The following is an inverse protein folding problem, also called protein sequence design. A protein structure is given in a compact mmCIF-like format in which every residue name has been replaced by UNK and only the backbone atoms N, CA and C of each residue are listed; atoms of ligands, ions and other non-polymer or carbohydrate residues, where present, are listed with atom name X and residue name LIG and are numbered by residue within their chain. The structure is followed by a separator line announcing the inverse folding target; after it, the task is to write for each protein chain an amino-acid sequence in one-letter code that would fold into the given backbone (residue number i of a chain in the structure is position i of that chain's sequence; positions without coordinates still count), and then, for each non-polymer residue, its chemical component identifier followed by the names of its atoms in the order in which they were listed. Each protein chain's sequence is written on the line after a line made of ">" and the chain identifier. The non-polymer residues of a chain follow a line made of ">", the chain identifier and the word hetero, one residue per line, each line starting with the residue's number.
data_IF_705956909902
#
_entry.id   IF_705956909902
#
_cell.length_a   1.000
_cell.length_b   1.000
_cell.length_c   1.000
_cell.angle_alpha   90.00
_cell.angle_beta   90.00
_cell.angle_gamma   90.00
#
_symmetry.space_group_name_H-M   'P 1'
#
loop_
_entity.id
_entity.type
_entity.pdbx_description
1 polymer ?
#
# COMPACT_ATOMS: atom_id res chain seq x y z
N UNK A 1 -7.90 3.80 -16.23
CA UNK A 1 -6.32 3.45 -16.59
C UNK A 1 -5.98 1.91 -16.14
N UNK A 2 -6.01 1.36 -14.44
CA UNK A 2 -6.23 0.18 -14.69
C UNK A 2 -7.22 -0.57 -15.56
N UNK A 3 -8.36 -0.64 -15.51
CA UNK A 3 -8.87 -1.41 -16.34
C UNK A 3 -8.32 -1.61 -17.73
N UNK A 4 -8.58 -0.27 -17.89
CA UNK A 4 -7.99 -0.33 -19.74
C UNK A 4 -6.79 -1.09 -19.85
N UNK A 5 -5.85 -0.88 -18.81
CA UNK A 5 -4.60 -1.47 -18.82
C UNK A 5 -4.53 -3.64 -18.93
N UNK A 6 -5.50 -3.59 -17.91
CA UNK A 6 -5.76 -4.86 -17.77
C UNK A 6 -7.33 -5.81 -17.91
N UNK A 7 -7.81 -5.63 -18.69
CA UNK A 7 -9.22 -5.66 -19.49
C UNK A 7 -9.68 -6.91 -19.35
N UNK A 8 -9.00 -8.23 -18.92
CA UNK A 8 -9.46 -9.58 -18.53
C UNK A 8 -9.49 -9.61 -16.72
N UNK A 9 -8.97 -8.68 -15.92
CA UNK A 9 -9.34 -8.79 -14.71
C UNK A 9 -10.18 -8.44 -13.94
N UNK A 10 -10.72 -9.80 -13.38
CA UNK A 10 -12.10 -9.61 -12.72
C UNK A 10 -12.49 -8.95 -11.69
N UNK A 11 -11.03 -8.48 -10.66
CA UNK A 11 -10.96 -8.02 -9.54
C UNK A 11 -10.21 -6.50 -9.88
N UNK A 12 -10.94 -5.20 -9.41
CA UNK A 12 -10.40 -4.17 -9.32
C UNK A 12 -9.40 -3.93 -8.49
N UNK A 13 -9.18 -4.72 -7.34
CA UNK A 13 -8.12 -4.27 -6.39
C UNK A 13 -6.78 -5.29 -6.99
N UNK A 14 -6.77 -6.10 -7.71
CA UNK A 14 -6.05 -6.90 -8.22
C UNK A 14 -5.27 -6.23 -9.46
N UNK A 15 -6.42 -5.32 -10.36
CA UNK A 15 -6.12 -4.69 -11.64
C UNK A 15 -5.19 -3.69 -11.03
N UNK A 16 -5.46 -2.76 -10.13
CA UNK A 16 -5.23 -1.09 -9.57
C UNK A 16 -3.72 -1.71 -8.82
N UNK A 17 -3.51 -2.82 -8.29
CA UNK A 17 -2.22 -3.11 -7.63
C UNK A 17 -1.16 -3.51 -8.62
N UNK A 18 -1.70 -4.10 -9.77
CA UNK A 18 -1.17 -4.95 -10.78
C UNK A 18 -0.37 -3.46 -11.67
N UNK A 19 -1.51 -2.61 -12.01
CA UNK A 19 -1.34 -1.27 -12.88
C UNK A 19 -0.03 -0.55 -12.37
N UNK A 20 -0.28 -0.05 -10.44
CA UNK A 20 1.13 0.48 -10.07
C UNK A 20 2.10 0.07 -9.90
N UNK A 21 1.90 -1.63 -9.68
CA UNK A 21 3.46 -2.35 -9.72
C UNK A 21 4.44 -2.44 -11.30
N UNK A 22 3.45 -2.57 -12.19
CA UNK A 22 3.59 -2.66 -13.44
C UNK A 22 4.21 -1.14 -14.67
N UNK A 23 3.79 -0.15 -13.87
CA UNK A 23 3.90 1.41 -14.72
C UNK A 23 4.39 2.31 -13.84
N UNK A 24 4.92 1.92 -12.59
CA UNK A 24 5.83 2.91 -11.87
C UNK A 24 7.19 2.94 -11.84
N UNK A 25 8.28 4.07 -11.91
CA UNK A 25 9.62 3.61 -11.99
C UNK A 25 9.94 2.45 -11.11
N UNK A 26 11.42 1.99 -11.58
CA UNK A 26 11.61 0.65 -10.91
C UNK A 26 11.74 0.96 -9.23
N UNK A 27 12.13 2.04 -8.96
CA UNK A 27 12.22 2.30 -7.45
C UNK A 27 11.13 2.09 -6.37
N UNK A 28 9.64 2.76 -7.10
CA UNK A 28 8.43 2.62 -6.33
C UNK A 28 7.45 0.98 -7.14
N UNK A 29 7.86 0.95 -7.69
CA UNK A 29 7.41 -0.61 -8.38
C UNK A 29 8.52 -1.79 -7.37
N UNK A 30 9.41 -1.86 -6.64
CA UNK A 30 9.85 -2.52 -5.68
C UNK A 30 9.21 -2.52 -4.42
N UNK A 31 9.34 -0.96 -4.11
CA UNK A 31 8.73 -0.67 -2.36
C UNK A 31 6.81 -1.18 -2.79
N UNK A 32 6.27 -0.95 -3.91
CA UNK A 32 4.60 -1.39 -4.20
C UNK A 32 4.72 -2.97 -3.74
N UNK A 33 6.16 -4.17 -4.36
CA UNK A 33 5.79 -5.33 -4.15
C UNK A 33 6.18 -6.06 -2.30
N UNK A 34 6.99 -5.07 -1.55
CA UNK A 34 7.08 -5.35 -0.27
C UNK A 34 6.19 -5.78 0.24
N UNK A 35 6.35 -6.27 1.59
CA UNK A 35 4.77 -6.98 2.35
C UNK A 35 5.33 -6.04 3.51
N UNK A 36 3.85 -5.83 4.12
CA UNK A 36 3.90 -4.77 5.64
C UNK A 36 3.89 -5.69 6.85
N UNK A 37 5.16 -6.11 7.08
CA UNK A 37 4.49 -6.89 8.62
C UNK A 37 3.72 -6.82 9.32
N UNK A 38 3.54 -5.07 9.69
CA UNK A 38 2.93 -4.79 10.44
C UNK A 38 0.99 -5.09 10.47
N UNK A 39 0.81 -4.97 9.14
CA UNK A 39 -0.55 -5.22 8.54
C UNK A 39 -0.82 -6.63 8.65
N UNK A 40 0.42 -7.53 8.38
CA UNK A 40 0.20 -9.08 8.18
C UNK A 40 0.23 -9.23 9.61
N UNK A 41 0.71 -9.10 10.59
CA UNK A 41 0.76 -9.28 12.12
C UNK A 41 -0.49 -8.95 12.82
N UNK A 42 -1.19 -8.04 12.44
CA UNK A 42 -2.45 -7.48 13.01
C UNK A 42 -3.60 -8.36 12.26
N UNK A 43 -3.41 -8.84 11.28
CA UNK A 43 -4.50 -9.60 11.02
C UNK A 43 -4.35 -11.32 11.09
N UNK A 44 -3.35 -11.56 11.21
CA UNK A 44 -3.66 -12.94 11.44
C UNK A 44 -2.55 -13.58 12.90
N UNK A 45 -2.45 -12.31 13.64
CA UNK A 45 -1.88 -12.95 14.93
C UNK A 45 -2.96 -13.82 15.90
N UNK A 46 -4.21 -13.76 15.63
CA UNK A 46 -4.72 -14.58 16.63
C UNK A 46 -4.73 -15.92 16.17
N UNK A 47 -5.26 -15.88 14.50
CA UNK A 47 -5.52 -17.11 13.77
C UNK A 47 -4.07 -18.39 13.90
N UNK A 48 -2.96 -17.69 13.68
CA UNK A 48 -1.59 -18.07 13.69
C UNK A 48 -0.92 -18.70 14.97
N UNK A 49 -0.75 -17.87 15.93
CA UNK A 49 0.35 -17.00 17.28
C UNK A 49 1.23 -17.16 16.92
N UNK A 50 1.12 -16.18 16.10
CA UNK A 50 2.29 -15.19 15.89
C UNK A 50 3.78 -14.74 16.52
N UNK A 51 3.09 -15.31 17.74
CA UNK A 51 4.22 -14.49 18.62
C UNK A 51 4.73 -13.28 19.01
N UNK A 52 5.19 -12.20 19.24
CA UNK A 52 5.68 -10.98 19.19
C UNK A 52 6.09 -10.26 18.25
N UNK A 53 5.98 -9.30 17.85
CA UNK A 53 7.05 -8.79 16.54
C UNK A 53 8.53 -9.24 16.95
N UNK A 54 9.35 -9.50 16.36
CA UNK A 54 11.00 -9.19 15.91
C UNK A 54 11.06 -7.72 15.66
N UNK A 55 10.62 -6.87 15.73
CA UNK A 55 11.42 -5.52 15.68
C UNK A 55 11.61 -4.80 16.65
N UNK A 56 12.75 -4.24 16.61
CA UNK A 56 13.24 -3.99 18.16
C UNK A 56 12.93 -2.14 18.42
N UNK A 57 12.37 -2.65 19.61
CA UNK A 57 11.73 -1.95 20.67
C UNK A 57 12.37 -0.86 21.37
N UNK A 58 13.58 -0.87 21.71
CA UNK A 58 14.82 -0.63 22.62
C UNK A 58 15.01 1.00 22.14
N UNK A 59 14.35 1.80 20.97
CA UNK A 59 14.83 3.02 20.43
C UNK A 59 13.19 3.49 20.66
N UNK A 60 13.10 4.68 21.69
CA UNK A 60 11.89 5.54 21.31
C UNK A 60 12.39 6.20 20.35
N UNK A 61 11.27 6.26 19.50
CA UNK A 61 11.12 6.53 17.95
C UNK A 61 11.83 6.82 16.55
N UNK A 62 11.97 5.49 17.37
CA UNK A 62 12.98 4.50 15.74
C UNK A 62 11.73 4.31 14.53
N UNK A 63 11.91 4.62 13.54
CA UNK A 63 11.20 4.60 12.54
C UNK A 63 11.83 3.54 11.46
N UNK A 64 10.83 2.11 10.78
CA UNK A 64 11.57 2.17 10.25
C UNK A 64 11.00 2.27 8.74
N UNK A 65 11.81 2.50 7.68
CA UNK A 65 11.13 2.65 6.40
C UNK A 65 11.07 1.28 6.01
N UNK A 66 10.43 1.08 4.63
CA UNK A 66 9.61 0.17 3.90
C UNK A 66 10.49 -0.22 3.45
N UNK A 67 11.68 -0.05 3.41
CA UNK A 67 13.07 -0.52 2.75
C UNK A 67 14.13 -1.18 3.57
N UNK A 68 13.95 -1.01 5.07
CA UNK A 68 14.32 -2.09 6.00
C UNK A 68 14.75 -3.00 5.76
N UNK A 69 15.71 -3.68 5.61
CA UNK A 69 15.60 -4.90 5.93
C UNK A 69 14.66 -6.12 7.02
N UNK A 70 15.07 -5.14 8.10
CA UNK A 70 14.26 -5.64 9.59
C UNK A 70 12.75 -6.08 9.20
N UNK A 71 12.29 -5.20 8.56
CA UNK A 71 10.66 -5.15 7.65
C UNK A 71 10.60 -6.58 7.42
N UNK A 72 11.53 -6.61 6.19
CA UNK A 72 11.55 -8.03 5.55
C UNK A 72 11.80 -9.04 5.57
N UNK A 73 12.60 -9.12 6.19
CA UNK A 73 12.89 -10.67 7.44
C UNK A 73 11.99 -10.91 8.24
N UNK A 74 11.32 -9.61 8.91
CA UNK A 74 10.00 -10.04 9.39
C UNK A 74 8.71 -10.81 9.46
N UNK A 75 8.53 -9.76 7.83
CA UNK A 75 7.23 -9.93 7.01
C UNK A 75 7.72 -11.48 6.37
N UNK A 76 8.73 -12.14 6.28
CA UNK A 76 9.25 -13.18 5.82
C UNK A 76 8.90 -14.45 6.88
N UNK A 77 9.36 -13.96 8.12
CA UNK A 77 9.09 -15.06 9.45
C UNK A 77 7.60 -15.33 9.90
N UNK A 78 6.54 -14.22 9.50
CA UNK A 78 5.51 -14.34 9.94
C UNK A 78 4.62 -15.10 8.91
N UNK A 79 4.88 -14.74 7.47
CA UNK A 79 4.58 -15.30 6.41
C UNK A 79 4.96 -17.16 6.76
N UNK A 80 5.99 -17.42 6.95
CA UNK A 80 6.43 -18.86 7.37
C UNK A 80 5.99 -19.21 8.11
N UNK A 81 5.12 -18.96 9.12
CA UNK A 81 4.46 -19.34 9.90
C UNK A 81 3.07 -19.94 10.09
N UNK A 82 2.34 -19.43 9.08
CA UNK A 82 1.13 -19.65 7.66
C UNK A 82 1.65 -21.19 7.48
N UNK A 83 0.61 -21.79 7.98
CA UNK A 83 0.71 -23.88 7.94
C UNK A 83 1.04 -23.70 6.15
N UNK A 84 -0.33 -23.03 5.36
CA UNK A 84 -0.51 -23.42 4.28
C UNK A 84 0.15 -22.82 3.34
N UNK A 85 0.56 -23.00 2.37
CA UNK A 85 1.07 -22.56 1.07
C UNK A 85 0.23 -21.44 0.35
N UNK A 86 -1.08 -21.98 0.44
CA UNK A 86 -2.68 -21.06 -0.37
C UNK A 86 -2.46 -20.17 0.52
N UNK A 87 -2.48 -20.21 2.00
CA UNK A 87 -3.14 -18.73 2.54
C UNK A 87 -1.54 -18.25 3.38
N UNK A 88 -0.54 -18.49 2.73
CA UNK A 88 0.88 -17.85 2.68
C UNK A 88 1.03 -16.63 1.62
N UNK A 89 0.81 -17.07 0.49
CA UNK A 89 0.54 -16.77 -0.91
C UNK A 89 -0.61 -16.09 -0.83
N UNK A 90 -1.67 -16.42 -0.49
CA UNK A 90 -2.95 -14.85 0.05
C UNK A 90 -2.60 -14.02 0.76
N UNK A 91 -2.06 -14.00 1.95
CA UNK A 91 -1.34 -13.22 2.75
C UNK A 91 -0.58 -12.33 2.36
N UNK A 92 0.62 -12.86 1.89
CA UNK A 92 1.28 -11.73 1.25
C UNK A 92 1.06 -11.07 0.48
N UNK A 93 0.25 -11.39 -0.59
CA UNK A 93 -0.93 -10.72 -1.40
C UNK A 93 -1.51 -9.35 -1.12
N UNK A 94 -2.80 -9.74 0.32
CA UNK A 94 -3.46 -8.72 0.50
C UNK A 94 -2.01 -7.78 1.53
N UNK A 95 -0.88 -7.83 1.81
CA UNK A 95 -0.42 -7.47 2.58
C UNK A 95 0.94 -6.69 1.73
N UNK A 96 0.87 -6.02 0.51
CA UNK A 96 1.70 -5.68 0.27
C UNK A 96 1.48 -4.08 -0.07
N UNK A 97 2.26 -2.97 -0.32
CA UNK A 97 1.98 -1.92 0.00
C UNK A 97 1.12 -1.49 -1.23
N UNK A 98 1.03 -2.27 -2.26
CA UNK A 98 0.05 -1.56 -3.89
C UNK A 98 -1.11 -1.83 -2.89
N UNK A 99 -1.21 -3.00 -2.45
CA UNK A 99 -2.30 -3.49 -1.88
C UNK A 99 -3.16 -2.60 -0.71
N UNK A 100 -2.31 -1.89 0.06
CA UNK A 100 -2.56 -1.61 1.30
C UNK A 100 -3.03 0.31 1.02
N UNK A 101 -2.11 0.73 -0.33
CA UNK A 101 -2.37 1.85 -0.95
C UNK A 101 -4.00 2.23 -1.53
N UNK A 102 -4.54 0.51 -2.06
CA UNK A 102 -5.33 0.18 -2.66
C UNK A 102 -7.10 0.56 -1.85
N UNK A 103 -6.70 0.08 -0.36
CA UNK A 103 -7.52 -0.02 0.77
C UNK A 103 -8.11 1.11 1.25
N UNK A 104 -6.53 2.02 1.33
CA UNK A 104 -6.75 2.81 1.99
C UNK A 104 -7.70 3.83 1.33
N UNK A 105 -6.99 4.19 -0.43
CA UNK A 105 -8.25 4.72 -1.50
C UNK A 105 -9.56 4.52 -1.40
N UNK A 106 -10.12 3.21 -1.25
CA UNK A 106 -11.56 3.17 -0.64
C UNK A 106 -11.89 3.16 -0.09
N UNK A 107 -11.35 3.47 1.75
CA UNK A 107 -11.76 3.73 2.73
C UNK A 107 -12.24 5.02 2.58
N UNK A 108 -11.39 6.12 1.99
CA UNK A 108 -11.40 7.62 1.24
C UNK A 108 -12.62 7.65 0.59
N UNK A 109 -12.58 7.10 -0.70
CA UNK A 109 -13.84 7.54 -1.36
C UNK A 109 -15.30 7.00 -0.65
N UNK A 110 -15.42 6.22 -0.11
CA UNK A 110 -16.19 5.51 0.40
C UNK A 110 -17.20 5.53 2.18
N UNK A 111 -15.84 5.88 2.70
CA UNK A 111 -16.13 6.09 4.34
C UNK A 111 -16.01 7.39 4.67
N UNK A 112 -15.17 8.50 3.84
CA UNK A 112 -14.72 9.75 3.93
C UNK A 112 -13.77 9.81 4.99
N UNK A 113 -13.12 8.65 5.55
CA UNK A 113 -12.33 8.30 6.83
C UNK A 113 -10.66 8.20 6.05
N UNK A 114 -10.16 8.42 6.88
CA UNK A 114 -8.31 7.93 6.49
C UNK A 114 -8.13 7.40 7.91
N UNK A 115 -8.13 6.39 8.04
CA UNK A 115 -7.33 5.15 9.25
C UNK A 115 -6.11 5.12 8.99
N UNK A 116 -5.61 5.98 9.56
CA UNK A 116 -3.98 5.92 9.59
C UNK A 116 -3.46 6.49 9.00
N UNK A 117 -4.03 7.57 8.39
CA UNK A 117 -3.55 9.13 7.71
C UNK A 117 -3.30 9.87 9.35
N UNK A 118 -1.97 9.41 9.67
CA UNK A 118 -1.29 11.15 10.53
C UNK A 118 -1.15 12.24 9.25
N UNK A 119 -2.16 13.19 9.09
CA UNK A 119 -1.78 14.29 8.67
C UNK A 119 -1.08 15.14 9.81
N UNK A 120 0.00 14.30 9.12
CA UNK A 120 1.59 15.40 9.84
C UNK A 120 1.77 16.05 8.49
N UNK A 121 1.20 16.98 8.69
CA UNK A 121 1.49 18.52 7.96
C UNK A 121 3.27 18.73 8.16
N UNK A 122 3.49 18.34 9.21
CA UNK A 122 4.74 18.36 8.87
C UNK A 122 5.06 17.83 7.90
N UNK A 123 6.00 18.45 7.37
CA UNK A 123 7.22 18.56 6.30
C UNK A 123 8.59 17.87 6.61
N UNK A 124 8.25 16.66 7.49
CA UNK A 124 9.09 15.38 7.18
C UNK A 124 9.84 15.22 6.00
N UNK A 125 10.85 16.14 5.40
CA UNK A 125 11.57 15.78 4.24
C UNK A 125 12.54 14.48 4.17
N UNK A 126 12.77 13.93 5.47
CA UNK A 126 13.26 12.58 5.76
C UNK A 126 12.46 12.08 5.43
N UNK A 127 11.36 11.51 5.34
CA UNK A 127 9.95 10.41 5.51
C UNK A 127 9.42 10.29 4.30
N UNK A 128 9.77 10.14 2.37
CA UNK A 128 9.10 10.69 1.79
C UNK A 128 8.46 8.65 1.29
N UNK A 129 8.99 8.09 2.43
CA UNK A 129 8.78 6.81 1.79
C UNK A 129 7.95 6.00 2.69
N UNK A 130 6.93 4.99 2.83
CA UNK A 130 6.19 4.49 3.73
C UNK A 130 6.94 3.50 5.04
N UNK A 131 6.17 3.69 6.13
CA UNK A 131 7.35 3.65 7.07
C UNK A 131 6.05 3.67 8.06
N UNK A 132 7.23 2.85 9.50
CA UNK A 132 6.35 1.77 10.66
C UNK A 132 7.22 2.78 11.93
N UNK A 133 6.08 3.46 12.61
CA UNK A 133 6.61 3.70 13.57
C UNK A 133 5.84 2.92 15.15
N UNK A 134 6.32 2.80 16.14
CA UNK A 134 5.68 2.42 17.37
C UNK A 134 5.37 3.65 18.18
N UNK A 135 3.94 3.64 18.21
CA UNK A 135 2.93 4.90 18.96
C UNK A 135 3.31 4.55 20.57
N UNK A 136 2.79 5.44 20.65
CA UNK A 136 3.42 5.21 23.06
C UNK A 136 2.13 6.12 23.27
N UNK A 137 1.69 5.52 24.62
CA UNK A 137 0.84 5.77 24.80
C UNK A 137 0.92 5.93 26.66
N UNK A 138 0.57 7.36 27.31
CA UNK A 138 0.67 7.90 28.50
C UNK A 138 -0.76 6.99 29.62
N UNK A 139 -0.02 6.31 29.97
CA UNK A 139 -0.56 5.81 31.37
C UNK A 139 -0.30 6.72 32.85
N UNK A 140 -1.08 7.77 32.89
CA UNK A 140 -0.80 8.91 34.21
C UNK A 140 0.94 9.60 33.36
N UNK A 141 1.68 9.33 34.62
CA UNK A 141 3.05 9.94 34.09
C UNK A 141 3.91 8.83 33.43
N UNK A 142 3.48 7.46 33.04
CA UNK A 142 4.62 6.79 32.65
C UNK A 142 4.43 6.78 31.12
N UNK A 143 4.72 6.68 30.18
CA UNK A 143 5.42 5.89 28.87
C UNK A 143 5.74 4.52 28.85
N UNK A 144 4.44 3.90 27.86
CA UNK A 144 4.63 2.89 28.22
C UNK A 144 4.54 2.85 26.03
N UNK A 145 5.22 1.72 25.73
CA UNK A 145 5.16 1.04 24.13
C UNK A 145 3.66 1.22 23.78
N UNK A 146 2.93 1.80 22.72
CA UNK A 146 1.85 1.39 22.17
C UNK A 146 1.52 0.04 21.34
N UNK A 147 1.42 0.72 20.41
CA UNK A 147 1.18 -0.15 19.18
C UNK A 147 1.94 0.33 17.85
N UNK A 148 2.54 -0.56 17.39
CA UNK A 148 2.88 -0.45 15.80
C UNK A 148 1.94 0.24 14.58
N UNK A 149 2.33 1.14 14.32
CA UNK A 149 1.36 2.48 13.35
C UNK A 149 2.19 2.34 12.04
N UNK A 150 1.48 2.14 11.05
CA UNK A 150 1.91 2.03 9.08
C UNK A 150 1.50 3.77 8.98
N UNK A 151 2.34 4.58 8.38
CA UNK A 151 2.65 5.36 7.96
C UNK A 151 2.74 5.87 6.37
N UNK A 152 1.82 5.71 5.72
CA UNK A 152 2.06 6.17 4.13
C UNK A 152 1.95 7.66 3.38
N UNK A 153 2.73 8.38 3.50
CA UNK A 153 3.13 9.54 3.19
C UNK A 153 1.84 9.77 1.89
N UNK A 154 1.55 11.09 1.66
CA UNK A 154 0.61 11.66 0.60
C UNK A 154 1.47 11.96 -0.16
N UNK A 155 2.49 12.07 -0.14
CA UNK A 155 3.46 12.77 -1.57
C UNK A 155 3.94 11.43 -1.85
N UNK A 156 4.39 10.20 -1.24
CA UNK A 156 4.57 8.89 -2.05
C UNK A 156 3.13 8.45 -3.04
N UNK A 157 2.24 8.71 -1.93
CA UNK A 157 1.27 7.92 -2.77
C UNK A 157 1.17 8.77 -4.09
N UNK A 158 0.60 9.97 -3.62
CA UNK A 158 0.47 11.08 -5.39
C UNK A 158 1.79 11.04 -6.81
N UNK A 159 3.30 10.36 -6.09
CA UNK A 159 4.13 10.05 -7.12
C UNK A 159 4.17 8.80 -7.22
N UNK A 160 3.81 8.07 -6.72
CA UNK A 160 3.66 6.79 -7.07
C UNK A 160 2.53 6.48 -8.39
N UNK A 161 1.55 6.88 -8.39
CA UNK A 161 0.16 7.40 -8.99
C UNK A 161 0.76 8.11 -10.03
N UNK A 162 1.28 9.28 -10.19
CA UNK A 162 2.01 10.22 -11.58
C UNK A 162 2.52 9.37 -11.99
N UNK A 163 3.68 8.41 -11.54
CA UNK A 163 4.96 7.75 -12.15
C UNK A 163 4.18 6.79 -13.05
N UNK A 164 2.89 5.92 -12.31
CA UNK A 164 2.55 4.92 -12.87
C UNK A 164 1.69 5.10 -14.08
N UNK A 165 1.09 6.65 -13.78
CA UNK A 165 0.34 7.50 -15.09
C UNK A 165 1.37 7.37 -16.38
N UNK A 166 2.74 8.17 -16.00
CA UNK A 166 2.96 8.22 -17.05
C UNK A 166 4.21 7.18 -17.61
N UNK A 167 4.05 5.75 -17.04
CA UNK A 167 5.10 4.74 -17.76
C UNK A 167 3.73 4.43 -18.68
N UNK A 168 2.29 4.25 -17.87
CA UNK A 168 1.00 3.66 -18.81
C UNK A 168 0.96 4.20 -20.02
N UNK A 169 1.16 5.33 -19.97
CA UNK A 169 1.18 6.18 -21.01
C UNK A 169 2.26 6.26 -22.18
N UNK A 170 3.51 6.09 -21.79
CA UNK A 170 4.23 6.18 -22.49
C UNK A 170 4.52 4.47 -23.16
N UNK A 171 3.84 3.50 -22.14
CA UNK A 171 4.04 1.96 -23.06
C UNK A 171 3.08 2.07 -24.09
N UNK A 172 1.56 2.97 -23.90
CA UNK A 172 0.47 3.17 -25.16
C UNK A 172 1.38 3.41 -26.21
N UNK A 173 2.20 4.61 -25.88
CA UNK A 173 2.99 5.33 -27.39
C UNK A 173 3.40 4.77 -27.78
N UNK A 174 4.35 3.38 -27.48
CA UNK A 174 5.69 3.15 -27.39
C UNK A 174 4.76 1.54 -28.37
N UNK A 175 3.59 1.25 -28.40
CA UNK A 175 2.71 0.16 -28.63
C UNK A 175 1.82 0.59 -29.36
N UNK A 176 1.80 1.99 -29.35
CA UNK A 176 0.73 2.55 -30.65
C UNK A 176 -0.75 1.92 -30.18
N UNK A 177 -1.19 2.10 -28.71
CA UNK A 177 -1.97 1.99 -27.98
C UNK A 177 -2.62 2.75 -27.74
N UNK A 178 -4.50 2.98 -28.08
CA UNK A 178 -4.99 4.33 -27.21
C UNK A 178 -5.06 3.55 -25.95
N UNK A 179 -4.84 4.94 -24.72
CA UNK A 179 -5.21 4.85 -23.12
C UNK A 179 -6.43 4.77 -22.55
N UNK A 180 -7.35 4.93 -23.70
CA UNK A 180 -8.43 4.41 -23.61
C UNK A 180 -9.16 3.52 -24.43
N UNK A 181 -10.15 2.61 -23.87
CA UNK A 181 -10.67 1.80 -25.12
C UNK A 181 -12.02 2.61 -25.50
N UNK A 182 -12.35 2.61 -26.80
CA UNK A 182 -13.44 3.39 -27.40
C UNK A 182 -14.46 3.06 -26.92
N UNK A 183 -14.97 1.83 -26.59
CA UNK A 183 -16.37 1.13 -26.26
C UNK A 183 -16.66 2.38 -24.55
N UNK A 184 -15.39 2.62 -24.22
CA UNK A 184 -15.69 3.38 -22.61
C UNK A 184 -16.04 4.91 -23.38
N UNK A 185 -16.43 5.23 -24.62
CA UNK A 185 -16.89 6.70 -24.73
C UNK A 185 -18.31 6.41 -24.92
N UNK A 186 -19.87 5.61 -25.37
CA UNK A 186 -20.06 5.02 -24.79
C UNK A 186 -21.26 5.43 -22.71
N UNK A 187 -20.39 4.83 -22.21
CA UNK A 187 -20.39 4.95 -20.66
C UNK A 187 -20.12 6.41 -20.29
N UNK A 188 -19.80 7.55 -20.94
CA UNK A 188 -19.44 8.52 -20.27
C UNK A 188 -20.02 9.90 -21.30
N UNK A 189 -20.92 9.73 -21.54
CA UNK A 189 -21.90 10.61 -21.85
C UNK A 189 -22.83 10.89 -20.55
N UNK A 190 -22.00 12.20 -20.48
CA UNK A 190 -22.61 12.95 -18.84
C UNK A 190 -23.62 13.59 -19.41
N UNK A 191 -24.84 13.39 -18.94
CA UNK A 191 -25.91 13.15 -19.37
C UNK A 191 -26.25 15.01 -18.81
N UNK A 192 -25.23 15.39 -18.26
CA UNK A 192 -25.21 17.14 -18.06
C UNK A 192 -24.78 17.86 -19.02
N UNK A 193 -24.42 17.71 -19.78
CA UNK A 193 -23.41 18.42 -21.06
C UNK A 193 -24.72 18.84 -21.63
N UNK A 194 -26.36 18.24 -21.68
CA UNK A 194 -27.26 18.34 -22.52
C UNK A 194 -28.06 19.08 -21.74
N UNK A 195 -28.03 20.33 -21.11
CA UNK A 195 -29.18 21.24 -20.60
C UNK A 195 -28.92 22.63 -21.32
#
# INVERSE_FOLDING_TARGET
>A
FSQSAFPNSHHTSSSFSSFLEKFSEPSYSDILKMICPITLYYNYHKKYNFGNLHLNTRYYGKTYSATDSDLSEEAQRLLKLIPNEKDQRNAAQKHTYSRLIYQRRNKIAHEFYAVGLSLNFQEDRENQLPHIVLSHEFIGEDLIPGHWELNIPEQFTTSVFLSAIKGYLSYCEQNQILPFKPESERAYRFSWYDK
#
